data_IF_867640257774
#
_entry.id   IF_867640257774
#
_cell.length_a   1.000
_cell.length_b   1.000
_cell.length_c   1.000
_cell.angle_alpha   90.00
_cell.angle_beta   90.00
_cell.angle_gamma   90.00
#
_symmetry.space_group_name_H-M   'P 1'
#
loop_
_entity.id
_entity.type
_entity.pdbx_description
1 polymer ?
#
# COMPACT_ATOMS: atom_id res chain seq x y z
N UNK A 1 77.99 2.31 -34.34
CA UNK A 1 77.41 2.31 -36.11
C UNK A 1 76.19 1.80 -35.47
N UNK A 2 75.07 2.55 -35.71
CA UNK A 2 73.76 2.34 -36.16
C UNK A 2 72.64 1.95 -35.33
N UNK A 3 72.19 2.61 -33.95
CA UNK A 3 70.82 3.03 -34.31
C UNK A 3 69.72 2.21 -34.97
N UNK A 4 68.67 1.47 -34.50
CA UNK A 4 67.60 1.41 -35.04
C UNK A 4 66.38 1.55 -33.74
N UNK A 5 65.47 2.13 -33.73
CA UNK A 5 64.01 2.00 -32.86
C UNK A 5 62.97 1.05 -33.23
N UNK A 6 62.57 0.52 -32.52
CA UNK A 6 60.91 -0.05 -32.44
C UNK A 6 59.76 0.30 -33.09
N UNK A 7 59.32 -0.66 -33.04
CA UNK A 7 57.95 -0.64 -32.48
C UNK A 7 57.51 -2.02 -31.99
N UNK A 8 56.53 -2.76 -30.73
CA UNK A 8 55.96 -2.19 -30.09
C UNK A 8 54.13 -2.75 -30.74
N UNK A 9 53.97 -3.87 -29.98
CA UNK A 9 52.44 -4.24 -30.19
C UNK A 9 51.88 -5.00 -28.85
N UNK A 10 51.17 -4.73 -28.31
CA UNK A 10 50.48 -4.76 -27.10
C UNK A 10 49.72 -6.25 -27.45
N UNK A 11 49.43 -6.82 -26.79
CA UNK A 11 48.54 -8.17 -26.49
C UNK A 11 47.98 -9.19 -25.52
N UNK A 12 47.37 -8.60 -24.53
CA UNK A 12 46.00 -9.15 -23.73
C UNK A 12 46.87 -10.67 -23.15
N UNK A 13 47.20 -10.40 -21.84
CA UNK A 13 47.65 -11.96 -21.10
C UNK A 13 46.15 -12.30 -20.93
N UNK A 14 46.05 -13.12 -21.64
CA UNK A 14 44.91 -14.45 -21.16
C UNK A 14 45.60 -14.74 -19.86
N UNK A 15 45.12 -15.13 -18.93
CA UNK A 15 45.72 -15.98 -18.02
C UNK A 15 44.59 -17.38 -18.03
N UNK A 16 44.91 -18.12 -18.82
CA UNK A 16 44.90 -19.90 -18.79
C UNK A 16 45.19 -20.38 -17.54
N UNK A 17 44.11 -21.12 -16.82
CA UNK A 17 44.38 -22.65 -16.04
C UNK A 17 44.09 -22.32 -14.69
N UNK A 18 43.37 -23.21 -13.73
CA UNK A 18 43.15 -24.37 -13.71
C UNK A 18 41.42 -25.08 -13.69
N UNK A 19 41.26 -26.11 -14.78
CA UNK A 19 40.24 -26.64 -14.45
C UNK A 19 39.90 -27.13 -13.30
N UNK A 20 39.16 -26.98 -12.18
CA UNK A 20 38.90 -27.26 -11.02
C UNK A 20 37.60 -29.09 -11.70
N UNK A 21 38.35 -30.26 -11.56
CA UNK A 21 37.74 -31.23 -12.03
C UNK A 21 36.05 -31.38 -10.88
N UNK A 22 35.13 -31.86 -11.72
CA UNK A 22 34.00 -32.45 -11.26
C UNK A 22 33.13 -32.43 -9.79
N UNK A 23 32.21 -31.82 -10.24
CA UNK A 23 30.69 -31.53 -9.47
C UNK A 23 29.91 -31.85 -10.82
N UNK A 24 29.06 -32.66 -10.77
CA UNK A 24 27.50 -32.58 -11.10
C UNK A 24 27.10 -31.56 -10.30
N UNK A 25 27.33 -30.77 -10.24
CA UNK A 25 26.84 -29.51 -9.16
C UNK A 25 25.48 -28.58 -10.49
N UNK A 26 24.21 -29.26 -10.05
CA UNK A 26 23.14 -28.12 -10.75
C UNK A 26 23.80 -26.85 -10.59
N UNK A 27 23.95 -25.90 -11.44
CA UNK A 27 24.19 -24.21 -11.34
C UNK A 27 22.80 -23.96 -10.62
N UNK A 28 23.34 -23.31 -9.88
CA UNK A 28 22.24 -22.37 -9.42
C UNK A 28 22.02 -21.31 -10.22
N UNK A 29 20.47 -20.69 -10.06
CA UNK A 29 19.93 -20.00 -11.29
C UNK A 29 20.46 -18.44 -10.90
N UNK A 30 20.78 -17.69 -11.71
CA UNK A 30 20.54 -16.11 -10.98
C UNK A 30 19.15 -15.55 -11.83
N UNK A 31 18.99 -14.81 -10.56
CA UNK A 31 17.99 -13.50 -10.69
C UNK A 31 18.17 -12.24 -12.04
N UNK A 32 18.36 -12.18 -13.26
CA UNK A 32 18.02 -11.13 -13.77
C UNK A 32 17.20 -9.39 -13.60
N UNK A 33 16.20 -10.02 -12.78
CA UNK A 33 15.08 -8.96 -12.07
C UNK A 33 14.93 -9.25 -11.25
N UNK A 34 14.84 -7.85 -10.48
CA UNK A 34 13.72 -8.37 -8.84
C UNK A 34 13.20 -7.02 -8.84
N UNK A 35 12.16 -7.54 -8.13
CA UNK A 35 11.25 -6.54 -7.38
C UNK A 35 10.18 -6.77 -6.25
N UNK A 36 9.70 -5.85 -5.68
CA UNK A 36 8.22 -5.87 -4.43
C UNK A 36 7.11 -5.90 -5.24
N UNK A 37 6.31 -7.39 -4.79
CA UNK A 37 5.15 -7.34 -4.96
C UNK A 37 4.31 -6.98 -3.61
N UNK A 38 3.21 -5.31 -3.43
CA UNK A 38 2.87 -4.90 -2.42
C UNK A 38 1.32 -5.58 -2.61
N UNK A 39 1.62 -6.44 -1.65
CA UNK A 39 -0.50 -7.27 -0.86
C UNK A 39 -0.23 -6.81 0.26
N UNK A 40 -1.22 -5.57 0.40
CA UNK A 40 -2.15 -5.07 1.36
C UNK A 40 -0.82 -3.99 2.62
N UNK A 41 -0.05 -4.56 3.43
CA UNK A 41 0.84 -3.95 4.27
C UNK A 41 2.06 -4.74 3.97
N UNK A 42 1.75 -6.05 3.21
CA UNK A 42 3.13 -6.93 2.97
C UNK A 42 3.78 -6.78 1.82
N UNK A 43 5.94 -6.77 2.04
CA UNK A 43 5.98 -6.85 0.88
C UNK A 43 6.12 -8.67 0.55
N UNK A 44 5.66 -8.73 -0.91
CA UNK A 44 6.46 -10.30 -1.90
C UNK A 44 7.42 -9.82 -2.55
N UNK A 45 8.91 -9.84 -2.11
CA UNK A 45 9.94 -10.13 -3.25
C UNK A 45 9.41 -11.38 -4.07
N UNK A 46 10.13 -10.48 -5.41
CA UNK A 46 9.56 -11.39 -6.58
C UNK A 46 11.15 -11.31 -7.57
N UNK A 47 10.91 -12.30 -8.28
CA UNK A 47 12.64 -12.64 -9.08
C UNK A 47 11.83 -13.17 -10.54
N UNK A 48 12.44 -12.49 -11.27
CA UNK A 48 12.86 -13.55 -13.02
C UNK A 48 14.03 -13.85 -13.15
N UNK A 49 14.48 -15.11 -13.21
CA UNK A 49 15.56 -16.24 -13.21
C UNK A 49 15.79 -15.95 -14.49
N UNK A 50 17.14 -16.45 -15.13
CA UNK A 50 17.90 -16.45 -16.23
C UNK A 50 17.28 -17.91 -17.62
N UNK A 51 16.61 -18.48 -17.09
CA UNK A 51 15.49 -19.26 -17.30
C UNK A 51 14.13 -18.81 -17.81
N UNK A 52 13.72 -17.87 -17.46
CA UNK A 52 12.77 -17.57 -17.15
C UNK A 52 11.27 -17.32 -16.77
N UNK A 53 11.97 -18.44 -15.67
CA UNK A 53 11.07 -18.75 -14.54
C UNK A 53 10.45 -17.66 -13.19
N UNK A 54 9.75 -17.51 -13.07
CA UNK A 54 8.62 -16.13 -11.69
C UNK A 54 8.94 -16.69 -10.62
N UNK A 55 9.30 -16.57 -9.84
CA UNK A 55 9.79 -16.68 -8.16
C UNK A 55 9.08 -15.58 -7.50
N UNK A 56 8.26 -15.66 -6.67
CA UNK A 56 8.26 -15.66 -4.99
C UNK A 56 8.96 -16.20 -3.80
N UNK A 57 9.65 -15.19 -3.43
CA UNK A 57 10.38 -15.49 -2.38
C UNK A 57 9.20 -16.26 -1.39
N UNK A 58 9.66 -17.78 -0.69
CA UNK A 58 9.04 -18.34 0.11
C UNK A 58 8.67 -17.02 1.60
N UNK A 59 9.29 -16.61 2.48
CA UNK A 59 9.29 -15.31 3.29
C UNK A 59 7.89 -14.26 2.91
N UNK A 60 8.23 -13.83 1.50
CA UNK A 60 6.92 -13.10 1.39
C UNK A 60 5.58 -13.41 1.21
N UNK A 61 5.68 -14.86 0.44
CA UNK A 61 4.37 -15.39 0.48
C UNK A 61 3.20 -16.35 1.50
N UNK A 62 4.79 -16.40 2.97
CA UNK A 62 3.51 -16.31 4.16
C UNK A 62 3.64 -14.78 4.91
N UNK A 63 4.53 -13.39 4.55
CA UNK A 63 4.04 -12.40 5.52
C UNK A 63 2.92 -11.76 4.59
N UNK A 64 2.86 -11.84 3.19
CA UNK A 64 1.49 -11.64 2.08
C UNK A 64 -0.18 -12.48 2.79
N UNK A 65 0.63 -13.90 3.23
CA UNK A 65 -0.71 -14.45 3.88
C UNK A 65 -1.06 -13.82 5.21
N UNK A 66 0.04 -12.60 5.77
CA UNK A 66 -0.50 -12.62 7.22
C UNK A 66 0.05 -13.65 8.32
N UNK A 67 1.04 -14.82 7.66
CA UNK A 67 1.78 -15.36 8.75
C UNK A 67 3.27 -14.65 8.92
N UNK A 68 3.62 -15.09 10.16
CA UNK A 68 5.01 -14.64 10.79
C UNK A 68 5.82 -14.72 10.00
N UNK A 69 6.90 -13.85 9.72
CA UNK A 69 7.93 -13.93 8.91
C UNK A 69 9.11 -15.13 9.20
N UNK A 70 9.35 -15.62 10.33
CA UNK A 70 9.79 -16.98 10.83
C UNK A 70 8.78 -17.99 10.95
N UNK A 71 7.75 -18.03 9.97
CA UNK A 71 6.49 -19.45 10.17
C UNK A 71 7.62 -20.50 9.13
N UNK A 72 6.96 -21.98 9.55
CA UNK A 72 7.49 -22.60 8.62
C UNK A 72 7.04 -22.80 7.65
N UNK A 73 7.03 -22.57 6.05
CA UNK A 73 6.17 -22.64 4.69
C UNK A 73 5.31 -24.25 5.12
N UNK A 74 6.87 -25.21 5.31
CA UNK A 74 6.25 -26.60 4.96
C UNK A 74 5.61 -27.30 6.10
N UNK A 75 5.49 -26.50 6.88
CA UNK A 75 4.39 -27.14 8.24
C UNK A 75 2.89 -26.50 7.93
N UNK A 76 2.88 -25.29 7.29
CA UNK A 76 1.76 -24.51 6.98
C UNK A 76 1.18 -24.88 5.72
N UNK A 77 2.03 -25.21 4.67
CA UNK A 77 1.37 -25.75 3.62
C UNK A 77 1.07 -27.13 2.92
N UNK A 78 1.86 -27.84 4.15
CA UNK A 78 1.55 -29.32 4.25
C UNK A 78 1.08 -29.83 5.03
N UNK A 79 0.01 -28.95 5.83
CA UNK A 79 -0.99 -28.78 7.01
C UNK A 79 -1.93 -29.87 6.49
N UNK A 80 -2.41 -30.89 7.28
CA UNK A 80 -3.64 -31.61 7.21
C UNK A 80 -5.01 -30.75 6.65
N UNK A 81 -5.22 -29.92 6.93
CA UNK A 81 -6.19 -28.88 6.26
C UNK A 81 -5.78 -28.14 5.07
N UNK A 82 -4.72 -28.51 4.36
CA UNK A 82 -4.19 -28.02 3.11
C UNK A 82 -3.88 -29.08 1.85
N UNK A 83 -3.63 -29.72 2.35
CA UNK A 83 -3.12 -31.31 1.64
C UNK A 83 -4.46 -31.47 0.61
N UNK A 84 -5.17 -31.77 1.13
CA UNK A 84 -6.29 -32.35 0.51
C UNK A 84 -7.08 -31.36 -0.83
N UNK A 85 -6.72 -29.62 -0.18
CA UNK A 85 -7.53 -29.31 -1.49
C UNK A 85 -6.45 -28.68 -2.34
N UNK A 86 -5.13 -28.73 -2.29
CA UNK A 86 -3.67 -28.64 -2.77
C UNK A 86 -3.22 -30.45 -4.00
N UNK A 87 -3.86 -31.12 -3.07
CA UNK A 87 -4.10 -32.20 -4.07
C UNK A 87 -5.29 -32.39 -5.39
N UNK A 88 -5.85 -32.15 -4.43
CA UNK A 88 -7.08 -31.92 -5.58
C UNK A 88 -6.94 -31.24 -6.86
N UNK A 89 -6.16 -29.86 -6.63
CA UNK A 89 -5.75 -28.78 -7.48
C UNK A 89 -4.32 -29.56 -8.63
N UNK A 90 -3.97 -30.50 -7.69
CA UNK A 90 -2.44 -31.26 -8.74
C UNK A 90 -1.77 -30.42 -8.35
N UNK A 91 -1.70 -29.58 -7.44
CA UNK A 91 -0.53 -29.04 -6.98
C UNK A 91 -0.23 -29.04 -5.24
N UNK A 92 0.49 -29.94 -5.43
CA UNK A 92 0.48 -30.71 -4.39
C UNK A 92 2.02 -30.13 -3.49
N UNK A 93 2.01 -29.29 -2.43
CA UNK A 93 3.11 -28.47 -1.66
C UNK A 93 4.12 -29.48 -1.68
N UNK A 94 5.50 -29.16 -1.94
CA UNK A 94 6.86 -29.99 -1.87
C UNK A 94 8.04 -28.84 -1.80
N UNK A 95 9.09 -29.15 -1.09
CA UNK A 95 9.99 -29.16 -1.16
C UNK A 95 11.10 -29.11 -2.08
N UNK A 96 10.71 -30.25 -2.66
CA UNK A 96 11.49 -30.57 -4.35
C UNK A 96 11.13 -29.44 -5.49
N UNK A 97 9.71 -28.57 -5.32
CA UNK A 97 9.54 -27.61 -5.95
C UNK A 97 9.70 -26.34 -5.25
N UNK A 98 11.05 -26.16 -4.41
CA UNK A 98 11.55 -24.86 -4.14
C UNK A 98 12.83 -24.91 -4.96
N UNK A 99 12.89 -23.56 -5.52
CA UNK A 99 14.15 -23.28 -5.65
C UNK A 99 15.04 -22.49 -5.22
N UNK A 100 16.17 -22.67 -5.13
CA UNK A 100 17.13 -22.19 -4.54
C UNK A 100 17.87 -21.54 -6.15
N UNK A 101 18.25 -20.21 -5.42
CA UNK A 101 18.26 -19.53 -6.46
C UNK A 101 19.75 -17.82 -6.00
N UNK A 102 20.42 -17.67 -6.87
CA UNK A 102 20.90 -15.77 -6.68
C UNK A 102 19.88 -14.74 -6.74
N UNK A 103 19.91 -13.79 -5.85
CA UNK A 103 19.39 -12.83 -6.80
C UNK A 103 20.01 -11.97 -7.05
N UNK A 104 19.52 -10.83 -7.64
CA UNK A 104 20.29 -9.80 -8.27
C UNK A 104 21.98 -8.92 -7.65
N UNK A 105 21.71 -8.99 -6.41
CA UNK A 105 22.58 -8.61 -5.39
C UNK A 105 23.63 -9.77 -5.07
N UNK A 106 23.19 -11.15 -5.24
CA UNK A 106 24.40 -12.26 -5.35
C UNK A 106 24.02 -13.12 -3.90
N UNK A 107 23.00 -12.50 -3.19
CA UNK A 107 22.44 -13.19 -1.95
C UNK A 107 21.63 -14.52 -2.21
N UNK A 108 22.06 -15.67 -1.72
CA UNK A 108 20.98 -16.46 -1.81
C UNK A 108 19.66 -16.85 -1.62
N UNK A 109 18.59 -17.26 -2.36
CA UNK A 109 16.81 -17.01 -1.48
C UNK A 109 16.64 -18.56 -2.45
N UNK A 110 15.44 -18.61 -1.58
CA UNK A 110 14.37 -19.89 -1.91
C UNK A 110 13.38 -19.35 -2.23
N UNK A 111 12.40 -19.90 -3.32
CA UNK A 111 11.17 -19.64 -3.69
C UNK A 111 10.45 -20.31 -4.71
N UNK A 112 9.21 -20.32 -4.69
CA UNK A 112 8.48 -20.91 -5.24
C UNK A 112 7.66 -20.40 -6.66
N UNK A 113 7.82 -21.06 -8.01
CA UNK A 113 6.88 -20.34 -8.69
C UNK A 113 6.08 -19.39 -8.39
N UNK A 114 5.35 -18.30 -9.09
CA UNK A 114 4.33 -17.27 -8.77
C UNK A 114 3.10 -17.93 -8.86
N UNK A 115 2.74 -19.36 -9.98
CA UNK A 115 1.54 -19.93 -10.17
C UNK A 115 1.19 -20.25 -8.61
N UNK A 116 2.47 -21.09 -7.84
CA UNK A 116 2.01 -21.97 -6.54
C UNK A 116 1.59 -21.06 -5.50
N UNK A 117 2.19 -19.44 -5.76
CA UNK A 117 1.11 -18.85 -4.68
C UNK A 117 -0.49 -18.38 -4.78
N UNK A 118 -0.81 -18.86 -5.82
CA UNK A 118 -2.23 -18.81 -6.44
C UNK A 118 -2.75 -19.90 -5.96
N UNK A 119 -1.93 -21.10 -6.38
CA UNK A 119 -2.61 -22.44 -6.14
C UNK A 119 -2.84 -22.38 -4.02
N UNK A 120 -2.25 -22.25 -3.27
CA UNK A 120 -1.95 -21.91 -2.10
C UNK A 120 -3.07 -21.06 -1.53
N UNK A 121 -3.36 -20.19 -2.03
CA UNK A 121 -4.47 -19.21 -1.90
C UNK A 121 -6.26 -19.74 -2.28
N UNK A 122 -6.06 -20.27 -3.08
CA UNK A 122 -7.18 -21.24 -3.60
C UNK A 122 -7.32 -22.03 -2.78
N UNK A 123 -6.54 -23.21 -2.45
CA UNK A 123 -6.55 -24.38 -1.49
C UNK A 123 -6.82 -23.55 -0.13
N UNK A 124 -6.34 -22.61 0.72
CA UNK A 124 -6.94 -21.67 1.65
C UNK A 124 -8.44 -21.70 1.47
N UNK A 125 -8.84 -20.46 0.25
CA UNK A 125 -10.27 -20.36 0.01
C UNK A 125 -11.25 -21.67 -0.05
N UNK A 126 -11.22 -22.48 -0.36
CA UNK A 126 -11.63 -23.77 -0.53
C UNK A 126 -11.74 -24.69 1.10
N UNK A 127 -10.55 -24.16 1.42
CA UNK A 127 -10.63 -25.23 2.87
C UNK A 127 -11.56 -24.35 4.32
N UNK A 128 -11.52 -22.91 3.77
CA UNK A 128 -12.34 -21.93 4.51
C UNK A 128 -13.71 -22.19 4.08
N UNK A 129 -14.00 -22.53 2.73
CA UNK A 129 -16.23 -22.74 2.56
C UNK A 129 -16.14 -24.03 3.26
N UNK A 130 -15.58 -24.57 3.23
CA UNK A 130 -15.57 -26.27 4.15
C UNK A 130 -15.78 -26.38 5.46
N UNK A 131 -15.63 -25.22 6.39
CA UNK A 131 -15.29 -24.54 7.48
C UNK A 131 -14.22 -25.46 8.44
N UNK A 132 -13.18 -25.83 7.50
CA UNK A 132 -12.22 -27.11 8.44
C UNK A 132 -11.37 -26.18 8.76
N UNK A 133 -11.20 -24.89 8.52
CA UNK A 133 -10.12 -23.96 9.02
C UNK A 133 -10.45 -22.94 10.36
N UNK A 134 -8.82 -23.67 11.31
CA UNK A 134 -9.48 -22.34 12.89
C UNK A 134 -8.36 -21.82 12.65
N UNK A 135 -8.47 -20.59 13.40
CA UNK A 135 -7.16 -19.86 14.22
C UNK A 135 -6.98 -19.21 12.83
N UNK A 136 -5.43 -19.34 12.85
CA UNK A 136 -4.49 -18.21 11.88
C UNK A 136 -4.63 -18.96 11.07
N UNK A 137 -5.05 -19.95 10.35
CA UNK A 137 -5.43 -20.33 8.46
C UNK A 137 -6.96 -19.79 8.58
N UNK A 138 -7.35 -19.30 8.79
CA UNK A 138 -8.69 -18.71 8.98
C UNK A 138 -8.49 -17.52 8.48
N UNK A 139 -7.87 -16.42 8.99
CA UNK A 139 -7.31 -15.46 8.79
C UNK A 139 -6.69 -15.15 7.46
N UNK A 140 -5.81 -16.45 7.57
CA UNK A 140 -4.98 -16.42 5.89
C UNK A 140 -5.90 -16.64 5.12
N UNK A 141 -7.04 -17.35 5.37
CA UNK A 141 -7.78 -17.91 4.14
C UNK A 141 -8.68 -16.47 3.58
N UNK A 142 -9.37 -15.76 4.77
CA UNK A 142 -9.49 -14.64 4.22
C UNK A 142 -9.00 -13.33 3.88
N UNK A 143 -7.64 -13.07 3.70
CA UNK A 143 -6.25 -12.70 3.36
C UNK A 143 -6.38 -13.00 1.31
N UNK A 144 -6.24 -14.35 1.51
CA UNK A 144 -5.86 -15.34 -0.01
C UNK A 144 -7.12 -14.98 -0.53
N UNK A 145 -8.49 -14.35 -0.15
CA UNK A 145 -9.73 -14.67 -0.55
C UNK A 145 -9.46 -13.02 -1.16
N UNK A 146 -8.97 -11.88 -0.48
CA UNK A 146 -8.84 -10.45 -0.79
C UNK A 146 -7.62 -10.53 -2.03
N UNK A 147 -6.62 -11.12 -2.29
CA UNK A 147 -5.23 -11.35 -3.02
C UNK A 147 -6.31 -12.15 -4.27
N UNK A 148 -7.21 -13.00 -4.19
CA UNK A 148 -7.36 -13.86 -4.86
C UNK A 148 -8.19 -12.97 -6.24
N UNK A 149 -9.68 -11.95 -5.50
CA UNK A 149 -9.95 -11.74 -6.19
C UNK A 149 -9.58 -10.18 -6.69
N UNK A 150 -8.71 -9.52 -6.16
CA UNK A 150 -8.05 -8.40 -6.51
C UNK A 150 -6.56 -8.64 -7.44
N UNK A 151 -6.05 -9.99 -7.88
CA UNK A 151 -5.60 -10.44 -9.07
C UNK A 151 -6.06 -10.79 -10.34
N UNK A 152 -7.30 -11.58 -10.14
CA UNK A 152 -8.25 -11.35 -11.20
C UNK A 152 -8.78 -9.98 -11.62
N UNK A 153 -8.93 -9.03 -10.86
CA UNK A 153 -9.32 -8.00 -12.09
C UNK A 153 -8.08 -7.31 -12.45
N UNK A 154 -6.85 -7.42 -11.84
CA UNK A 154 -5.75 -6.85 -12.38
C UNK A 154 -4.81 -7.74 -13.50
N UNK A 155 -5.43 -9.03 -13.49
CA UNK A 155 -5.01 -10.30 -14.50
C UNK A 155 -5.97 -9.36 -16.28
N UNK A 156 -7.01 -9.81 -15.80
CA UNK A 156 -7.70 -9.03 -17.24
C UNK A 156 -7.57 -7.43 -17.59
N UNK A 157 -7.34 -6.97 -16.78
CA UNK A 157 -6.70 -5.45 -17.13
C UNK A 157 -5.26 -5.60 -17.69
N UNK A 158 -4.29 -6.26 -17.24
CA UNK A 158 -3.02 -6.77 -17.77
C UNK A 158 -2.98 -7.14 -19.12
N UNK A 159 -4.23 -8.08 -19.23
CA UNK A 159 -4.26 -8.74 -20.83
C UNK A 159 -4.41 -7.89 -21.75
N UNK A 160 -5.46 -6.98 -21.30
CA UNK A 160 -6.33 -5.88 -22.15
C UNK A 160 -5.19 -4.97 -22.93
N UNK A 161 -3.96 -4.64 -21.73
CA UNK A 161 -3.15 -3.41 -22.06
C UNK A 161 -1.93 -4.13 -23.01
N UNK A 162 -1.76 -4.90 -22.51
CA UNK A 162 -0.74 -6.33 -23.73
C UNK A 162 -1.18 -6.35 -24.47
N UNK A 163 -2.76 -6.99 -25.15
CA UNK A 163 -3.41 -6.84 -26.38
C UNK A 163 -3.40 -5.75 -26.86
N UNK A 164 -3.51 -4.74 -26.59
CA UNK A 164 -3.93 -3.02 -27.43
C UNK A 164 -2.52 -2.55 -27.29
N UNK A 165 -1.63 -3.29 -26.00
CA UNK A 165 -0.30 -2.50 -26.66
C UNK A 165 -0.10 -1.00 -25.75
N UNK A 166 -1.43 -0.61 -24.93
CA UNK A 166 -1.33 0.58 -24.39
C UNK A 166 -0.16 -0.04 -22.35
N UNK A 167 0.21 -1.20 -22.49
CA UNK A 167 1.29 -1.82 -21.65
C UNK A 167 2.62 -0.93 -21.78
N UNK A 168 3.01 -0.47 -23.13
CA UNK A 168 4.35 0.64 -23.46
C UNK A 168 4.12 1.60 -23.02
N UNK A 169 3.00 2.81 -22.60
CA UNK A 169 2.49 3.88 -22.35
C UNK A 169 2.11 4.20 -21.19
N UNK A 170 1.37 3.24 -20.81
CA UNK A 170 1.12 3.09 -18.81
C UNK A 170 2.34 3.79 -18.41
N UNK A 171 1.89 4.66 -17.20
CA UNK A 171 3.18 4.81 -16.19
C UNK A 171 3.50 3.39 -15.50
N UNK A 172 4.59 3.23 -15.15
CA UNK A 172 5.49 1.83 -14.92
C UNK A 172 4.59 1.01 -13.63
N UNK A 173 4.29 2.19 -12.84
CA UNK A 173 3.69 1.65 -11.48
C UNK A 173 1.96 1.52 -11.70
N UNK A 174 1.21 1.54 -12.47
CA UNK A 174 -0.35 1.77 -12.69
C UNK A 174 -0.68 0.51 -12.29
N UNK A 175 -0.39 -0.91 -12.93
CA UNK A 175 -0.65 -1.87 -12.09
C UNK A 175 -0.87 -2.77 -10.82
N UNK A 176 0.81 -1.94 -10.05
CA UNK A 176 0.53 -1.93 -8.44
C UNK A 176 -0.49 -1.16 -8.03
N UNK A 177 -0.30 0.21 -7.80
CA UNK A 177 -1.54 1.27 -7.83
C UNK A 177 -2.88 0.38 -8.00
N UNK A 178 -3.70 -0.13 -9.49
CA UNK A 178 -4.66 -0.59 -9.30
C UNK A 178 -4.64 -2.16 -8.22
N UNK A 179 -3.41 -2.41 -7.66
CA UNK A 179 -3.31 -3.66 -7.06
C UNK A 179 -3.56 -3.37 -5.40
N UNK A 180 -3.17 -2.41 -4.93
CA UNK A 180 -3.16 -1.68 -3.82
C UNK A 180 -4.96 -1.00 -3.84
N UNK A 181 -5.72 -0.70 -4.87
CA UNK A 181 -6.80 -0.36 -4.61
C UNK A 181 -7.61 -1.20 -4.62
N UNK A 182 -7.63 -2.15 -5.25
CA UNK A 182 -8.59 -3.82 -5.03
C UNK A 182 -8.50 -4.33 -3.83
N UNK A 183 -7.20 -4.66 -3.44
CA UNK A 183 -6.91 -4.65 -1.55
C UNK A 183 -8.03 -4.43 -0.63
N UNK A 184 -7.62 -2.35 -1.17
CA UNK A 184 -8.33 -1.41 -0.42
C UNK A 184 -10.06 -1.32 -0.83
N UNK A 185 -10.79 -1.99 -1.62
CA UNK A 185 -11.77 -2.40 -2.48
C UNK A 185 -12.96 -2.66 -0.69
N UNK A 186 -12.45 -3.74 -0.21
CA UNK A 186 -13.33 -4.40 0.59
C UNK A 186 -13.37 -2.63 1.78
N UNK A 187 -12.14 -2.30 2.31
CA UNK A 187 -12.36 -1.33 3.13
C UNK A 187 -12.84 0.53 2.52
N UNK A 188 -13.31 0.33 1.20
CA UNK A 188 -14.62 1.19 0.32
C UNK A 188 -16.16 1.27 0.84
N UNK A 189 -16.16 -0.17 1.52
CA UNK A 189 -17.28 -0.13 2.26
C UNK A 189 -17.81 0.91 3.52
N UNK A 190 -16.98 0.89 4.06
CA UNK A 190 -16.93 2.21 5.07
C UNK A 190 -16.81 3.83 4.30
N UNK A 191 -16.44 4.03 2.89
CA UNK A 191 -16.22 5.48 2.68
C UNK A 191 -17.64 6.10 2.66
N UNK A 192 -18.98 5.43 2.61
CA UNK A 192 -19.74 6.07 2.88
C UNK A 192 -20.16 6.49 4.59
N UNK A 193 -19.46 6.19 5.61
CA UNK A 193 -19.23 6.50 6.76
C UNK A 193 -18.29 8.08 7.21
N UNK A 194 -17.54 8.17 5.77
CA UNK A 194 -16.71 9.43 6.25
C UNK A 194 -17.58 10.58 6.22
N UNK A 195 -17.42 11.50 7.50
CA UNK A 195 -17.87 12.65 6.63
C UNK A 195 -17.39 13.71 5.54
N UNK A 196 -18.29 14.32 5.02
CA UNK A 196 -18.21 15.18 3.80
C UNK A 196 -17.07 15.94 3.56
N UNK A 197 -16.58 16.39 5.07
CA UNK A 197 -15.34 17.44 5.24
C UNK A 197 -14.01 16.36 5.02
N UNK A 198 -13.94 15.67 4.66
CA UNK A 198 -12.69 14.54 3.87
C UNK A 198 -12.81 14.72 2.74
N UNK A 199 -14.02 14.79 1.80
CA UNK A 199 -13.94 14.37 0.58
C UNK A 199 -13.91 15.91 -0.20
N UNK A 200 -14.39 16.72 0.11
CA UNK A 200 -14.25 18.71 0.22
C UNK A 200 -13.07 18.62 0.45
N UNK A 201 -11.54 18.35 1.41
CA UNK A 201 -10.28 18.55 1.21
C UNK A 201 -9.58 17.81 0.12
N UNK A 202 -9.95 16.13 0.37
CA UNK A 202 -9.28 15.86 -0.80
C UNK A 202 -9.60 16.35 -2.12
N UNK A 203 -10.90 17.00 -2.52
CA UNK A 203 -11.10 17.35 -3.87
C UNK A 203 -9.98 18.69 -4.34
N UNK A 204 -9.77 19.61 -2.96
CA UNK A 204 -9.11 20.59 -2.96
C UNK A 204 -7.59 20.06 -2.85
N UNK A 205 -6.81 19.30 -2.32
CA UNK A 205 -5.47 19.26 -2.28
C UNK A 205 -5.04 18.26 -3.53
N UNK A 206 -6.27 17.53 -4.32
CA UNK A 206 -5.68 16.76 -5.71
C UNK A 206 -6.44 17.86 -6.84
N UNK A 207 -6.93 19.47 -6.89
CA UNK A 207 -7.55 20.31 -7.67
C UNK A 207 -8.31 19.43 -8.60
N UNK A 208 -9.37 18.94 -8.39
CA UNK A 208 -10.44 17.53 -9.17
C UNK A 208 -11.55 18.86 -9.36
N UNK A 209 -11.96 19.38 -10.39
CA UNK A 209 -13.12 19.78 -10.67
C UNK A 209 -14.44 19.12 -11.15
N UNK A 210 -14.08 18.14 -10.92
CA UNK A 210 -15.68 17.06 -11.04
C UNK A 210 -16.34 16.79 -9.47
N UNK A 211 -17.81 16.73 -9.85
CA UNK A 211 -18.75 16.25 -8.67
C UNK A 211 -18.68 15.01 -8.08
N UNK A 212 -17.63 15.60 -6.93
CA UNK A 212 -16.96 14.15 -6.36
C UNK A 212 -18.23 13.50 -5.06
N UNK A 213 -19.21 14.18 -4.82
CA UNK A 213 -20.42 13.59 -4.19
C UNK A 213 -20.96 12.78 -4.64
N UNK A 214 -20.76 11.91 -6.05
CA UNK A 214 -21.74 11.06 -6.49
C UNK A 214 -20.76 10.28 -7.52
N UNK A 215 -19.41 10.87 -7.98
CA UNK A 215 -18.44 9.70 -8.10
C UNK A 215 -17.34 10.49 -8.00
N UNK A 216 -16.29 9.44 -7.13
CA UNK A 216 -15.36 9.87 -6.22
C UNK A 216 -14.45 9.41 -6.98
N UNK A 217 -13.46 10.15 -7.64
CA UNK A 217 -12.32 9.63 -8.10
C UNK A 217 -11.27 8.26 -7.08
N UNK A 218 -11.29 6.92 -8.39
CA UNK A 218 -10.64 5.81 -7.52
C UNK A 218 -9.24 5.95 -6.82
N UNK A 219 -8.58 7.27 -7.17
CA UNK A 219 -7.41 7.07 -6.71
C UNK A 219 -7.44 7.66 -5.12
N UNK A 220 -8.94 8.19 -4.90
CA UNK A 220 -8.95 8.71 -3.13
C UNK A 220 -8.87 7.64 -2.56
N UNK A 221 -9.73 6.55 -3.07
CA UNK A 221 -9.44 5.25 -2.08
C UNK A 221 -7.81 4.90 -1.67
N UNK A 222 -7.10 5.54 -2.08
CA UNK A 222 -5.57 5.18 -1.72
C UNK A 222 -5.38 6.28 -0.77
N UNK A 223 -5.81 7.64 -0.71
CA UNK A 223 -5.49 8.57 -0.01
C UNK A 223 -6.34 7.60 1.42
N UNK A 224 -7.43 7.28 1.17
CA UNK A 224 -7.89 7.14 2.96
C UNK A 224 -6.99 5.91 2.92
N UNK A 225 -6.55 4.90 2.56
CA UNK A 225 -5.69 3.82 3.22
C UNK A 225 -4.72 4.78 3.48
N UNK A 226 -3.78 4.97 2.67
CA UNK A 226 -2.41 5.89 3.17
C UNK A 226 -2.36 6.83 4.45
N UNK A 227 -3.47 7.61 4.38
CA UNK A 227 -3.69 8.65 5.30
C UNK A 227 -4.76 8.10 7.06
N UNK A 228 -5.48 7.20 6.33
CA UNK A 228 -6.47 6.90 7.48
C UNK A 228 -6.38 5.86 8.29
N UNK A 229 -6.07 4.65 7.09
CA UNK A 229 -6.13 3.05 7.53
C UNK A 229 -4.47 2.83 8.28
N UNK A 230 -3.91 2.92 7.97
CA UNK A 230 -2.58 3.04 7.86
C UNK A 230 -1.92 3.46 8.99
N UNK A 231 -2.44 4.73 9.63
CA UNK A 231 -2.29 5.38 11.15
C UNK A 231 -3.28 5.68 11.50
N UNK A 232 -4.28 4.04 11.39
CA UNK A 232 -5.56 3.80 12.99
C UNK A 232 -4.80 2.89 13.29
N UNK A 233 -4.93 3.03 14.67
CA UNK A 233 -4.10 2.87 15.61
C UNK A 233 -4.32 0.79 15.49
N UNK A 234 -3.96 0.13 15.49
CA UNK A 234 -3.68 -1.48 15.17
C UNK A 234 -4.93 -1.88 15.99
N UNK A 235 -5.04 -1.68 17.00
CA UNK A 235 -6.17 -2.31 18.16
C UNK A 235 -8.07 -2.19 17.43
N UNK A 236 -7.59 -0.97 17.15
CA UNK A 236 -8.87 -0.25 16.48
C UNK A 236 -9.35 -0.37 15.26
N UNK A 237 -8.31 -0.98 14.38
CA UNK A 237 -7.97 -1.23 12.65
C UNK A 237 -8.79 -3.05 13.21
N UNK A 238 -8.15 -3.53 13.87
CA UNK A 238 -8.51 -5.39 14.54
C UNK A 238 -9.75 -5.03 14.99
N UNK A 239 -10.09 -4.22 16.00
CA UNK A 239 -12.04 -4.54 16.37
C UNK A 239 -12.65 -4.16 15.47
N UNK A 240 -12.54 -2.63 14.58
CA UNK A 240 -13.41 -2.79 13.45
C UNK A 240 -13.74 -4.03 12.05
N UNK A 241 -12.42 -4.27 11.88
CA UNK A 241 -12.16 -5.66 11.20
C UNK A 241 -13.38 -6.89 11.62
N UNK A 242 -12.93 -7.25 12.99
CA UNK A 242 -13.70 -8.08 13.83
C UNK A 242 -15.47 -8.36 14.07
N UNK A 243 -15.67 -7.06 14.24
CA UNK A 243 -16.53 -6.52 14.65
C UNK A 243 -17.26 -5.64 13.38
N UNK A 244 -17.43 -6.07 12.09
CA UNK A 244 -18.27 -5.32 11.14
C UNK A 244 -19.57 -5.67 11.23
N UNK A 245 -20.43 -5.12 11.03
CA UNK A 245 -21.84 -5.42 11.69
C UNK A 245 -22.68 -5.64 10.15
N UNK A 246 -23.15 -7.03 10.21
CA UNK A 246 -24.06 -7.40 8.97
C UNK A 246 -24.80 -6.01 8.87
N UNK A 247 -25.19 -5.91 7.30
CA UNK A 247 -25.94 -4.91 6.60
C UNK A 247 -27.51 -5.06 7.03
N UNK A 248 -27.59 -4.43 8.03
CA UNK A 248 -29.43 -4.25 8.59
C UNK A 248 -30.17 -3.25 7.63
N UNK A 249 -31.01 -4.06 6.47
CA UNK A 249 -31.89 -3.80 5.61
C UNK A 249 -32.37 -2.04 6.44
N UNK A 250 -32.42 -0.63 5.64
CA UNK A 250 -32.71 0.44 6.25
C UNK A 250 -32.42 1.01 7.61
N UNK A 251 -30.87 0.68 7.73
CA UNK A 251 -30.43 1.37 8.74
C UNK A 251 -28.91 2.08 7.90
N UNK A 252 -28.47 3.15 7.48
CA UNK A 252 -27.54 3.79 6.90
C UNK A 252 -26.18 3.11 8.06
N UNK A 253 -25.04 2.70 7.40
CA UNK A 253 -23.94 2.89 8.91
C UNK A 253 -23.62 4.08 8.91
N UNK A 254 -23.84 5.83 9.17
CA UNK A 254 -23.85 6.61 9.68
C UNK A 254 -24.72 6.90 11.06
N UNK A 255 -26.02 5.91 10.62
CA UNK A 255 -26.43 5.94 12.56
C UNK A 255 -26.38 4.99 13.30
N UNK A 256 -25.00 4.53 13.29
CA UNK A 256 -24.11 3.54 14.36
C UNK A 256 -23.33 4.45 14.66
N UNK A 257 -22.69 5.57 14.47
CA UNK A 257 -21.21 6.55 14.60
C UNK A 257 -21.50 6.77 16.65
N UNK A 258 -23.00 6.93 16.83
CA UNK A 258 -22.94 6.89 18.35
C UNK A 258 -22.94 5.80 19.57
N UNK A 259 -22.79 4.11 18.89
CA UNK A 259 -22.74 3.53 19.46
C UNK A 259 -21.80 2.47 19.60
N UNK A 260 -20.68 2.60 18.67
CA UNK A 260 -19.78 1.59 18.71
C UNK A 260 -18.53 2.31 18.68
N UNK A 261 -17.87 2.02 19.82
CA UNK A 261 -16.14 2.43 20.50
C UNK A 261 -15.67 2.85 19.29
N UNK A 262 -15.42 1.45 18.20
CA UNK A 262 -14.56 1.23 17.30
C UNK A 262 -14.62 2.45 16.35
N UNK A 263 -15.85 2.50 15.85
CA UNK A 263 -16.36 3.79 14.82
C UNK A 263 -16.16 4.87 15.61
N UNK A 264 -16.28 5.50 16.49
CA UNK A 264 -15.82 6.88 17.30
C UNK A 264 -14.84 7.27 17.16
N UNK A 265 -13.79 6.50 17.39
CA UNK A 265 -12.15 6.26 17.42
C UNK A 265 -11.50 6.62 15.86
N UNK A 266 -12.32 5.65 14.47
CA UNK A 266 -11.86 6.17 13.41
C UNK A 266 -12.20 7.35 13.18
N UNK A 267 -13.64 8.20 13.25
CA UNK A 267 -14.07 9.18 13.45
C UNK A 267 -13.39 9.94 13.90
N UNK A 268 -12.97 10.39 14.91
CA UNK A 268 -11.36 11.00 15.48
C UNK A 268 -10.67 11.02 15.08
N UNK A 269 -9.83 10.12 14.35
CA UNK A 269 -8.47 9.83 13.71
C UNK A 269 -8.84 10.66 12.11
N UNK A 270 -10.14 10.22 12.00
CA UNK A 270 -10.53 11.03 10.46
C UNK A 270 -10.61 12.68 10.71
N UNK A 271 -11.34 13.20 11.48
CA UNK A 271 -10.83 14.53 11.65
C UNK A 271 -9.53 14.97 12.18
N UNK A 272 -8.92 14.40 12.92
CA UNK A 272 -7.59 14.62 12.80
C UNK A 272 -6.82 14.87 11.49
N UNK A 273 -7.02 13.96 10.88
CA UNK A 273 -6.62 13.89 9.60
C UNK A 273 -6.95 15.12 8.43
N UNK A 274 -8.62 15.38 8.19
CA UNK A 274 -9.74 16.89 8.00
C UNK A 274 -8.46 17.71 8.61
N UNK A 275 -7.96 17.90 9.64
CA UNK A 275 -7.75 18.97 10.20
C UNK A 275 -6.13 19.25 9.79
N UNK A 276 -5.45 18.46 9.61
CA UNK A 276 -4.23 18.12 8.99
C UNK A 276 -4.11 19.33 7.66
N UNK A 277 -5.15 18.41 6.69
CA UNK A 277 -5.00 18.51 5.15
C UNK A 277 -5.59 20.35 5.01
N UNK A 278 -6.84 20.89 6.00
CA UNK A 278 -7.14 21.99 6.44
C UNK A 278 -5.77 22.88 6.04
N UNK A 279 -5.21 22.73 7.27
CA UNK A 279 -3.78 23.02 7.58
C UNK A 279 -2.72 23.38 6.09
N UNK A 280 -2.59 22.61 4.85
CA UNK A 280 -2.23 22.24 3.92
C UNK A 280 -3.35 23.22 2.70
N UNK A 281 -2.00 23.67 2.29
CA UNK A 281 -2.31 24.52 0.44
C UNK A 281 -2.37 23.16 -0.53
N UNK A 282 -1.62 22.45 -0.35
CA UNK A 282 -1.17 21.58 -1.76
C UNK A 282 -1.10 19.85 -0.73
N UNK A 283 -1.43 18.65 -2.06
CA UNK A 283 -1.10 17.53 -1.54
C UNK A 283 0.07 17.28 -1.31
N UNK A 284 1.73 18.16 -1.43
CA UNK A 284 2.87 17.34 -1.23
C UNK A 284 2.91 17.50 0.12
N UNK A 285 2.43 19.41 0.28
CA UNK A 285 2.40 19.59 1.67
C UNK A 285 1.59 18.57 3.01
N UNK A 286 0.81 18.48 2.26
CA UNK A 286 -0.04 17.22 3.24
C UNK A 286 0.78 16.27 3.52
N UNK A 287 0.99 15.33 2.39
CA UNK A 287 2.06 13.82 2.17
C UNK A 287 2.94 14.26 3.65
N UNK A 288 3.91 15.38 3.42
CA UNK A 288 4.98 16.49 4.18
C UNK A 288 4.42 16.01 5.93
N UNK A 289 3.38 16.63 5.63
CA UNK A 289 2.69 17.18 7.35
C UNK A 289 2.03 15.31 7.84
N UNK A 290 1.72 14.72 7.07
CA UNK A 290 1.15 13.47 7.49
C UNK A 290 2.20 12.43 8.06
N UNK A 291 3.04 12.17 7.60
CA UNK A 291 5.10 11.32 7.75
C UNK A 291 5.28 11.94 8.49
N UNK A 292 5.17 13.26 8.81
CA UNK A 292 5.81 14.17 10.37
C UNK A 292 4.85 13.64 11.27
N UNK A 293 3.48 13.74 11.34
CA UNK A 293 2.68 13.05 12.60
C UNK A 293 2.41 12.40 12.73
N UNK A 294 2.68 11.09 11.98
CA UNK A 294 2.52 9.57 12.43
C UNK A 294 3.63 8.71 11.82
N UNK A 295 4.98 9.32 11.22
CA UNK A 295 6.05 8.86 10.20
C UNK A 295 7.36 8.79 11.07
N UNK A 296 7.06 9.91 11.86
CA UNK A 296 8.51 10.47 12.83
C UNK A 296 9.45 10.92 11.58
N UNK A 297 9.17 11.48 10.70
CA UNK A 297 10.20 12.22 9.63
C UNK A 297 10.03 13.69 10.74
N UNK A 298 11.67 13.97 10.34
CA UNK A 298 11.98 15.65 10.83
C UNK A 298 11.22 16.62 9.34
N UNK A 299 10.55 17.07 9.60
CA UNK A 299 9.77 18.46 9.09
C UNK A 299 10.73 19.41 9.07
N UNK A 300 11.32 20.08 7.70
CA UNK A 300 12.07 21.58 8.05
C UNK A 300 10.76 22.48 8.11
N UNK A 301 10.76 23.03 8.94
CA UNK A 301 9.88 24.51 9.40
C UNK A 301 10.38 25.13 8.45
N UNK A 302 9.60 25.93 7.21
CA UNK A 302 9.67 27.26 6.30
C UNK A 302 10.14 28.37 7.76
N UNK A 303 11.34 28.96 7.97
CA UNK A 303 11.83 29.81 8.36
C UNK A 303 10.89 30.89 8.03
N UNK A 304 10.02 31.71 8.46
CA UNK A 304 9.27 33.22 8.10
C UNK A 304 10.35 34.28 8.10
N UNK A 305 10.79 34.15 7.40
CA UNK A 305 11.17 36.00 7.47
C UNK A 305 10.32 36.95 6.67
N UNK A 306 10.26 37.55 8.05
CA UNK A 306 8.96 38.41 7.90
C UNK A 306 8.98 38.98 6.73
N UNK A 307 7.89 38.94 5.89
CA UNK A 307 7.54 39.99 4.99
C UNK A 307 7.27 41.56 5.30
N UNK A 308 8.20 42.08 5.47
CA UNK A 308 7.91 43.54 5.53
C UNK A 308 7.06 43.99 5.09
N UNK A 309 5.95 44.22 6.17
CA UNK A 309 4.40 44.93 5.74
C UNK A 309 4.51 46.19 5.07
N UNK A 310 4.45 46.04 3.41
CA UNK A 310 4.75 47.42 3.24
C UNK A 310 3.55 48.52 3.51
N UNK A 311 3.70 49.11 4.82
CA UNK A 311 2.53 49.99 5.59
C UNK A 311 1.87 50.84 4.54
N UNK A 312 1.02 50.31 3.66
CA UNK A 312 0.01 51.58 3.47
C UNK A 312 -0.55 51.99 4.64
N UNK A 313 -0.26 53.09 5.72
CA UNK A 313 -0.90 53.79 6.69
C UNK A 313 -2.11 53.68 5.97
N UNK A 314 -3.50 53.81 6.66
CA UNK A 314 -4.55 54.69 6.74
C UNK A 314 -4.70 54.92 8.30
N UNK A 315 -4.36 55.75 8.53
CA UNK A 315 -5.14 55.83 10.19
C UNK A 315 -6.00 55.31 10.66
N UNK A 316 -6.21 54.59 11.45
CA UNK A 316 -7.55 54.33 12.27
C UNK A 316 -7.13 54.42 13.33
N UNK A 317 -7.21 55.70 14.18
CA UNK A 317 -7.01 56.20 15.67
C UNK A 317 -8.27 55.30 16.27
N UNK A 318 -8.20 54.17 16.94
CA UNK A 318 -8.89 54.36 18.40
C UNK A 318 -7.98 54.20 19.34
N UNK A 319 -8.05 55.80 20.52
CA UNK A 319 -7.22 55.54 21.26
C UNK A 319 -8.45 56.04 22.37
N UNK A 320 -8.61 54.69 23.26
CA UNK A 320 -10.13 54.92 24.13
C UNK A 320 -9.81 52.93 25.29
N UNK A 321 -9.37 53.08 26.60
CA UNK A 321 -9.60 52.00 27.03
C UNK A 321 -10.94 50.93 26.56
N UNK A 322 -10.58 49.55 26.48
CA UNK A 322 -11.42 48.48 26.34
C UNK A 322 -12.79 48.74 26.92
N UNK A 323 -12.96 48.74 27.78
CA UNK A 323 -14.49 49.13 29.25
C UNK A 323 -15.07 50.27 28.26
N UNK A 324 -14.71 51.17 27.78
CA UNK A 324 -15.17 52.61 27.12
C UNK A 324 -15.84 52.32 25.88
N UNK A 325 -15.48 51.18 24.51
CA UNK A 325 -15.75 50.75 23.67
C UNK A 325 -16.91 49.77 24.03
N UNK A 326 -16.83 48.91 24.74
CA UNK A 326 -17.79 48.00 25.10
C UNK A 326 -19.59 48.64 25.45
N UNK A 327 -19.32 49.75 26.33
CA UNK A 327 -20.68 50.38 26.59
C UNK A 327 -21.25 51.12 25.12
N UNK A 328 -20.41 51.87 24.38
CA UNK A 328 -21.32 51.79 23.45
C UNK A 328 -21.80 50.74 22.01
N UNK A 329 -21.33 49.85 22.69
CA UNK A 329 -21.66 48.87 21.59
C UNK A 329 -22.94 47.87 22.79
N UNK A 330 -22.84 48.24 23.75
CA UNK A 330 -24.48 47.73 24.32
C UNK A 330 -25.73 48.36 24.28
N UNK A 331 -25.56 49.63 23.45
CA UNK A 331 -26.26 50.62 23.42
C UNK A 331 -27.27 51.01 22.16
N UNK A 332 -26.39 50.48 21.43
CA UNK A 332 -26.60 49.92 19.60
C UNK A 332 -27.90 49.54 19.79
N UNK A 333 -29.19 49.75 19.38
CA UNK A 333 -30.79 49.05 19.04
C UNK A 333 -30.33 48.56 17.51
N UNK A 334 -30.80 46.96 17.22
CA UNK A 334 -30.37 46.06 15.70
C UNK A 334 -31.50 46.93 14.68
N UNK A 335 -31.19 47.23 14.15
CA UNK A 335 -31.41 47.87 12.46
C UNK A 335 -32.26 46.82 11.49
N UNK A 336 -33.33 46.89 11.01
CA UNK A 336 -34.11 45.56 10.51
C UNK A 336 -33.58 46.12 9.06
N UNK A 337 -33.19 44.66 9.13
CA UNK A 337 -32.84 44.68 7.63
C UNK A 337 -34.22 44.23 6.71
N UNK A 338 -34.78 44.99 5.31
CA UNK A 338 -35.72 45.16 4.40
C UNK A 338 -35.60 43.87 3.16
#
# INVERSE_FOLDING_TARGET
MDSKKRPGNDGMKRDTKRPARGATGRRIPRAQFSGNLIVGDAELPCYVLEDGRRLFSTTGMLTSLGYKFNANADEIFNSKALTPYMQAQNSPYGRDQVVEFDTTLGNRARGYDVEKFMDICHALSEAYESGELSGRNEAAAKQANVIIRACSKIGIVALVDEATGYQYIRPEDALQFKLKLYLAEEMRAWEKTFPDTLWEEFARLTNHSGEYRKNRPRFWGYLVMEYIYRHLDPDVAKYIKENKPRPRKGRNYHQWFNEDYGVRKLTEHIHQVVGVAKACDDLEEFKKKMRHAYGGEPIQLELFMNKELENSEKPTKFQGSFDDNMKVIAGAKPTKIS
#
